data_IF_979251247801
#
_entry.id   IF_979251247801
#
_cell.length_a   1.000
_cell.length_b   1.000
_cell.length_c   1.000
_cell.angle_alpha   90.00
_cell.angle_beta   90.00
_cell.angle_gamma   90.00
#
_symmetry.space_group_name_H-M   'P 1'
#
loop_
_entity.id
_entity.type
_entity.pdbx_description
1 polymer ?
#
# COMPACT_ATOMS: atom_id res chain seq x y z
N UNK A 1 4.31 -0.10 23.92
CA UNK A 1 5.04 1.17 22.40
C UNK A 1 4.78 0.16 20.84
N UNK A 2 4.50 0.44 19.92
CA UNK A 2 3.98 -0.01 18.67
C UNK A 2 4.33 0.81 17.38
N UNK A 3 5.44 0.13 16.83
CA UNK A 3 5.46 0.66 15.68
C UNK A 3 4.15 1.12 14.29
N UNK A 4 4.59 1.48 12.98
CA UNK A 4 3.68 1.03 11.98
C UNK A 4 4.48 1.61 11.10
N UNK A 5 5.13 1.11 10.13
CA UNK A 5 6.13 1.33 8.90
C UNK A 5 4.94 1.93 7.48
N UNK A 6 4.76 2.75 7.03
CA UNK A 6 4.22 3.36 6.05
C UNK A 6 4.52 4.61 5.87
N UNK A 7 3.93 5.12 4.35
CA UNK A 7 3.99 6.53 3.41
C UNK A 7 3.66 7.01 4.19
N UNK A 8 2.98 7.12 5.78
CA UNK A 8 2.21 8.29 6.31
C UNK A 8 0.82 8.03 7.22
N UNK A 9 0.37 8.84 7.71
CA UNK A 9 -1.24 8.85 8.23
C UNK A 9 -1.45 10.58 8.03
N UNK A 10 -2.35 11.06 8.28
CA UNK A 10 -3.71 10.52 7.08
C UNK A 10 -3.49 10.35 6.02
N UNK A 11 -4.13 8.98 5.75
CA UNK A 11 -4.09 8.38 4.12
C UNK A 11 -4.22 9.56 3.21
N UNK A 12 -2.90 9.57 2.09
CA UNK A 12 -3.04 10.31 1.12
C UNK A 12 -2.46 10.02 0.09
N UNK A 13 -2.08 8.63 -0.01
CA UNK A 13 -1.79 7.79 -1.11
C UNK A 13 -2.70 6.25 -1.76
N UNK A 14 -2.62 5.77 -0.50
CA UNK A 14 -3.24 4.17 -0.99
C UNK A 14 -3.59 3.22 0.07
N UNK A 15 -3.55 2.04 -0.12
CA UNK A 15 -4.26 0.98 0.89
C UNK A 15 -3.44 1.01 1.78
N UNK A 16 -2.17 1.04 1.44
CA UNK A 16 -1.88 0.58 2.74
C UNK A 16 -1.59 1.75 4.02
N UNK A 17 -1.57 2.95 3.73
CA UNK A 17 -1.76 4.61 4.09
C UNK A 17 -3.06 4.38 5.02
N UNK A 18 -4.03 3.95 3.86
CA UNK A 18 -5.67 3.56 4.68
C UNK A 18 -5.76 2.73 5.94
N UNK A 19 -4.95 1.48 5.66
CA UNK A 19 -4.81 0.33 6.65
C UNK A 19 -4.22 0.76 7.66
N UNK A 20 -3.10 1.40 7.95
CA UNK A 20 -2.34 2.17 8.34
C UNK A 20 -2.94 3.36 9.35
N UNK A 21 -3.58 4.04 9.08
CA UNK A 21 -4.23 4.87 9.62
C UNK A 21 -5.61 4.28 10.82
N UNK A 22 -6.26 3.20 9.69
CA UNK A 22 -7.31 2.73 10.78
C UNK A 22 -6.59 2.29 11.78
N UNK A 23 -5.50 1.34 11.69
CA UNK A 23 -5.03 0.28 12.55
C UNK A 23 -4.76 0.79 13.78
N UNK A 24 -3.66 2.04 13.02
CA UNK A 24 -2.79 2.82 14.43
C UNK A 24 -3.90 3.71 14.96
N UNK A 25 -4.66 4.51 14.61
CA UNK A 25 -6.17 5.02 15.43
C UNK A 25 -6.50 4.27 16.37
N UNK A 26 -7.72 2.90 15.70
CA UNK A 26 -7.88 2.31 16.79
C UNK A 26 -6.59 1.12 17.66
N UNK A 27 -5.64 1.31 17.56
CA UNK A 27 -4.87 0.54 18.75
C UNK A 27 -4.46 2.12 20.03
N UNK A 28 -4.27 3.02 19.50
CA UNK A 28 -4.56 4.44 20.02
C UNK A 28 -5.87 4.31 20.95
N UNK A 29 -7.15 4.25 20.55
CA UNK A 29 -8.33 4.33 21.31
C UNK A 29 -8.13 3.31 22.11
N UNK A 30 -7.69 2.27 22.02
CA UNK A 30 -7.56 0.97 22.74
C UNK A 30 -6.30 1.04 23.98
N UNK A 31 -5.78 2.63 24.05
CA UNK A 31 -4.50 2.62 25.48
C UNK A 31 -2.99 2.23 25.02
N UNK A 32 -3.04 2.24 23.76
CA UNK A 32 -1.33 1.68 23.41
C UNK A 32 -0.67 3.05 22.41
N UNK A 33 0.20 2.70 23.28
CA UNK A 33 0.96 3.91 22.64
C UNK A 33 1.48 3.49 21.27
N UNK A 34 0.95 4.71 20.18
CA UNK A 34 1.60 4.10 18.71
C UNK A 34 2.31 4.96 17.89
N UNK A 35 3.74 4.95 17.59
CA UNK A 35 3.75 5.47 16.54
C UNK A 35 3.80 5.05 15.22
N UNK A 36 3.79 6.20 14.21
CA UNK A 36 3.53 5.83 12.84
C UNK A 36 4.97 6.64 12.03
N UNK A 37 5.47 6.07 11.30
CA UNK A 37 6.54 6.67 10.86
C UNK A 37 5.83 7.38 9.28
N UNK A 38 6.37 8.71 8.93
CA UNK A 38 6.06 9.46 8.10
C UNK A 38 7.07 9.68 7.17
N UNK A 39 7.09 10.06 5.84
CA UNK A 39 8.03 10.84 5.12
C UNK A 39 8.19 12.61 5.53
N UNK A 40 9.09 13.00 5.38
CA UNK A 40 9.26 14.69 5.57
C UNK A 40 8.39 15.36 4.21
N UNK A 41 7.71 14.95 3.30
CA UNK A 41 6.78 15.45 2.31
C UNK A 41 5.84 15.37 2.26
N UNK A 42 5.37 14.24 3.57
CA UNK A 42 3.76 14.27 3.73
C UNK A 42 2.72 15.27 3.67
N UNK A 43 1.87 15.79 3.63
CA UNK A 43 1.12 16.84 3.47
C UNK A 43 0.70 17.23 5.23
N UNK A 44 0.68 16.09 5.79
CA UNK A 44 0.52 15.85 7.07
C UNK A 44 2.07 16.33 8.22
N UNK A 45 1.89 17.74 9.08
CA UNK A 45 3.50 18.12 9.43
C UNK A 45 3.02 17.89 10.95
N UNK A 46 2.32 17.88 11.34
CA UNK A 46 1.88 17.63 12.65
C UNK A 46 2.26 16.49 13.10
N UNK A 47 2.95 16.77 14.82
CA UNK A 47 3.68 15.16 15.30
C UNK A 47 2.59 14.55 15.74
N UNK A 48 1.50 14.85 15.66
CA UNK A 48 0.28 13.59 16.52
C UNK A 48 -0.90 13.76 15.38
N UNK A 49 -1.71 12.48 15.59
CA UNK A 49 -2.93 12.41 14.75
C UNK A 49 -3.73 11.27 15.64
N UNK A 50 -4.88 12.10 15.71
CA UNK A 50 -5.85 11.56 16.43
C UNK A 50 -5.58 10.07 17.45
N UNK A 51 -4.50 10.67 18.12
CA UNK A 51 -3.99 9.90 19.58
C UNK A 51 -2.82 9.33 18.87
N UNK A 52 -2.11 8.94 17.67
CA UNK A 52 -1.16 8.33 17.58
C UNK A 52 0.25 9.38 17.42
N UNK A 53 1.38 9.30 17.60
CA UNK A 53 2.66 10.16 17.62
C UNK A 53 2.87 9.88 16.08
N UNK A 54 3.06 10.97 15.45
CA UNK A 54 4.04 10.59 13.93
C UNK A 54 5.37 11.16 13.94
N UNK A 55 6.44 10.10 13.29
CA UNK A 55 7.64 10.71 13.14
C UNK A 55 8.22 10.72 11.79
N UNK A 56 8.19 11.77 11.18
CA UNK A 56 9.11 12.31 9.97
C UNK A 56 10.19 12.50 9.73
N UNK A 57 10.70 11.19 8.59
CA UNK A 57 11.60 10.96 7.96
C UNK A 57 12.09 11.25 6.85
N UNK A 58 13.48 11.72 6.46
CA UNK A 58 13.50 12.04 5.13
C UNK A 58 13.63 10.99 4.55
N UNK A 59 12.86 11.24 3.35
CA UNK A 59 12.74 10.35 2.02
C UNK A 59 13.46 11.39 0.41
N UNK A 60 14.34 10.24 0.29
CA UNK A 60 14.81 10.88 -1.35
C UNK A 60 14.12 10.41 -2.66
N UNK A 61 12.78 10.14 -2.21
CA UNK A 61 11.77 10.06 -3.48
C UNK A 61 11.82 11.21 -4.04
N UNK A 62 11.60 12.38 -3.95
CA UNK A 62 11.83 13.43 -4.75
C UNK A 62 12.61 13.81 -6.11
N UNK A 63 13.65 12.90 -5.44
CA UNK A 63 15.09 12.78 -6.88
C UNK A 63 15.54 11.62 -7.13
N UNK A 64 15.56 10.48 -6.31
CA UNK A 64 15.80 8.76 -6.50
C UNK A 64 14.28 8.25 -7.32
N UNK A 65 13.28 9.01 -7.52
CA UNK A 65 12.11 7.86 -7.69
C UNK A 65 11.84 7.32 -6.81
N UNK A 66 10.14 6.96 -6.76
CA UNK A 66 9.75 6.17 -5.96
C UNK A 66 10.07 4.89 -5.26
N UNK A 67 10.50 4.14 -6.21
CA UNK A 67 10.55 2.75 -5.91
C UNK A 67 12.10 2.92 -5.03
N UNK A 68 13.10 3.37 -5.14
CA UNK A 68 14.33 3.44 -4.82
C UNK A 68 14.24 4.48 -3.65
N UNK A 69 13.73 5.65 -3.39
CA UNK A 69 13.64 6.49 -2.40
C UNK A 69 12.81 6.02 -1.55
N UNK A 70 11.81 4.77 -1.51
CA UNK A 70 10.76 4.24 -1.07
C UNK A 70 11.57 3.33 0.02
N UNK A 71 12.15 2.81 -1.03
CA UNK A 71 13.25 1.72 0.35
C UNK A 71 14.64 2.22 1.14
N UNK A 72 15.10 3.38 0.78
CA UNK A 72 15.64 4.56 1.88
C UNK A 72 15.05 4.95 2.42
N UNK A 73 13.82 5.19 2.62
CA UNK A 73 12.86 5.99 3.38
C UNK A 73 12.66 4.87 4.39
N UNK A 74 11.99 3.47 4.37
CA UNK A 74 11.71 2.53 4.76
C UNK A 74 12.88 1.68 5.58
N UNK A 75 13.66 1.86 4.78
CA UNK A 75 15.34 1.46 5.74
C UNK A 75 16.37 2.43 6.66
N UNK A 76 15.46 4.07 6.71
CA UNK A 76 15.99 4.66 7.81
C UNK A 76 14.93 4.64 9.19
N UNK A 77 13.61 4.26 8.67
CA UNK A 77 12.46 4.47 9.72
C UNK A 77 12.73 3.11 10.36
N UNK A 78 13.21 2.15 9.68
CA UNK A 78 13.22 1.02 10.41
C UNK A 78 14.96 1.19 11.52
N UNK A 79 15.66 1.80 11.15
CA UNK A 79 16.83 1.85 11.44
C UNK A 79 16.59 2.61 13.16
N UNK A 80 16.27 4.12 12.92
CA UNK A 80 15.55 4.94 13.86
C UNK A 80 14.64 4.16 14.80
N UNK A 81 13.91 3.33 14.42
CA UNK A 81 13.09 2.65 15.46
C UNK A 81 13.56 1.72 15.83
N UNK A 82 14.67 1.06 15.30
CA UNK A 82 15.63 0.01 16.50
C UNK A 82 16.77 0.48 17.16
N UNK A 83 17.05 1.74 16.91
CA UNK A 83 18.00 2.00 18.12
C UNK A 83 17.58 3.74 18.88
N UNK A 84 16.95 4.06 18.45
CA UNK A 84 16.52 5.06 19.16
C UNK A 84 14.81 4.72 20.16
N UNK A 85 14.43 3.79 20.08
CA UNK A 85 13.18 3.80 20.44
C UNK A 85 12.88 2.33 21.24
N UNK A 86 12.04 2.05 22.25
CA UNK A 86 11.98 0.93 23.08
C UNK A 86 10.62 0.14 22.11
N UNK A 87 10.40 -0.13 21.41
CA UNK A 87 9.67 -0.83 21.01
C UNK A 87 8.70 -2.50 21.65
N UNK A 88 7.51 -2.92 21.56
CA UNK A 88 7.46 -3.95 22.12
C UNK A 88 7.07 -4.93 20.71
N UNK A 89 6.69 -4.06 19.98
CA UNK A 89 5.94 -4.54 18.69
C UNK A 89 6.36 -3.73 17.48
N UNK A 90 7.07 -4.40 16.43
CA UNK A 90 7.46 -3.61 15.38
C UNK A 90 6.07 -4.27 13.71
N UNK A 91 5.46 -3.54 13.51
CA UNK A 91 4.50 -4.04 12.38
C UNK A 91 5.24 -3.08 11.34
N UNK A 92 5.67 -3.63 9.94
CA UNK A 92 5.81 -3.59 8.65
C UNK A 92 4.93 -3.70 7.83
N UNK A 93 4.62 -3.03 6.89
CA UNK A 93 4.02 -3.13 5.58
C UNK A 93 4.29 -3.07 4.55
N UNK A 94 5.05 -4.23 4.83
CA UNK A 94 6.21 -5.12 3.03
C UNK A 94 7.42 -5.50 3.60
N UNK A 95 7.76 -6.00 3.03
CA UNK A 95 9.20 -6.45 3.27
C UNK A 95 10.55 -6.28 2.50
N UNK A 96 10.22 -4.87 1.83
CA UNK A 96 11.37 -4.34 1.13
C UNK A 96 12.26 -3.43 2.07
N UNK A 97 12.46 -3.60 3.28
CA UNK A 97 13.12 -2.87 4.02
C UNK A 97 13.78 -3.85 5.16
N UNK A 98 13.57 -5.00 4.97
CA UNK A 98 13.81 -6.52 6.21
C UNK A 98 15.72 -5.75 6.81
N UNK A 99 16.33 -5.94 5.71
CA UNK A 99 18.12 -5.51 5.89
C UNK A 99 18.63 -4.91 7.31
N UNK A 100 17.90 -3.82 7.49
CA UNK A 100 17.99 -3.00 9.06
C UNK A 100 17.79 -4.51 10.30
N UNK A 101 16.34 -5.10 10.28
CA UNK A 101 16.43 -5.87 11.35
C UNK A 101 17.18 -7.17 11.29
N UNK A 102 17.51 -7.70 10.00
CA UNK A 102 18.38 -8.43 9.73
C UNK A 102 19.60 -8.64 10.86
N UNK A 103 20.65 -7.72 10.36
CA UNK A 103 21.64 -6.73 10.85
C UNK A 103 21.24 -6.22 12.35
N UNK A 104 20.36 -6.17 13.31
CA UNK A 104 20.01 -6.00 14.60
C UNK A 104 19.51 -7.35 15.17
N UNK A 105 18.89 -8.23 14.61
CA UNK A 105 18.63 -9.54 14.89
C UNK A 105 19.90 -10.42 15.16
N UNK A 106 20.94 -10.04 14.42
CA UNK A 106 22.70 -11.09 14.47
C UNK A 106 23.27 -10.44 14.83
N UNK A 107 23.46 -9.03 15.02
CA UNK A 107 24.71 -8.41 15.41
C UNK A 107 23.84 -7.96 17.20
N UNK A 108 22.84 -7.58 18.07
CA UNK A 108 22.17 -7.42 19.43
C UNK A 108 21.72 -8.36 19.70
N UNK A 109 22.76 -8.62 21.03
CA UNK A 109 21.72 -9.34 21.98
C UNK A 109 20.85 -8.79 22.95
N UNK A 110 19.96 -8.06 22.88
CA UNK A 110 19.47 -6.75 23.65
C UNK A 110 18.12 -7.19 23.36
N UNK A 111 17.06 -6.70 24.65
CA UNK A 111 15.49 -6.94 24.40
C UNK A 111 15.10 -6.56 22.78
N UNK A 112 14.32 -8.07 21.79
CA UNK A 112 14.03 -7.73 21.00
C UNK A 112 12.35 -7.22 20.24
N UNK A 113 12.37 -6.32 20.04
CA UNK A 113 10.71 -5.95 19.73
C UNK A 113 10.14 -7.21 19.01
N UNK A 114 9.13 -7.47 19.17
CA UNK A 114 8.19 -7.99 18.10
C UNK A 114 8.32 -8.16 17.02
N UNK A 115 8.70 -8.57 15.78
CA UNK A 115 8.35 -8.10 14.61
C UNK A 115 7.21 -8.82 13.91
N UNK A 116 6.45 -8.22 13.29
CA UNK A 116 5.19 -8.83 12.00
C UNK A 116 5.38 -8.31 11.14
N UNK A 117 5.46 -8.85 10.32
CA UNK A 117 5.31 -8.60 8.66
C UNK A 117 4.22 -8.43 7.63
N UNK A 118 3.40 -7.84 7.09
CA UNK A 118 2.62 -7.61 6.15
C UNK A 118 3.18 -8.37 4.84
N UNK A 119 2.87 -9.30 4.10
CA UNK A 119 3.69 -10.23 2.89
C UNK A 119 2.75 -9.87 2.08
N UNK A 120 1.90 -8.66 2.27
CA UNK A 120 1.12 -8.15 0.99
C UNK A 120 1.98 -7.79 -0.18
N UNK A 121 1.56 -8.14 -1.13
CA UNK A 121 1.93 -8.23 -3.03
C UNK A 121 3.38 -8.73 -2.80
N UNK A 122 3.60 -10.05 -4.27
CA UNK A 122 4.62 -11.12 -4.49
C UNK A 122 5.45 -10.05 -5.43
N UNK A 123 5.97 -8.65 -4.74
CA UNK A 123 7.16 -7.99 -5.37
C UNK A 123 7.93 -8.49 -6.79
N UNK A 124 8.22 -9.89 -6.18
CA UNK A 124 9.19 -10.73 -6.81
C UNK A 124 8.83 -10.91 -8.47
N UNK A 125 7.45 -11.13 -8.42
CA UNK A 125 6.89 -12.11 -9.59
C UNK A 125 6.49 -10.80 -10.54
N UNK A 126 6.36 -9.30 -9.84
CA UNK A 126 6.26 -7.95 -10.92
C UNK A 126 6.76 -7.71 -12.10
N UNK A 127 5.85 -7.69 -13.34
CA UNK A 127 6.72 -7.36 -14.48
C UNK A 127 7.36 -6.15 -15.00
N UNK A 128 7.57 -5.04 -13.89
CA UNK A 128 8.16 -3.57 -14.01
C UNK A 128 9.35 -3.96 -13.50
N UNK A 129 9.78 -5.10 -12.67
CA UNK A 129 11.42 -5.32 -12.13
C UNK A 129 12.27 -5.94 -12.98
N UNK A 130 13.54 -5.56 -13.32
CA UNK A 130 14.49 -6.45 -13.89
C UNK A 130 15.23 -7.64 -13.17
N UNK A 131 15.31 -8.93 -13.32
CA UNK A 131 15.58 -9.97 -13.16
C UNK A 131 16.97 -9.44 -12.06
N UNK A 132 17.77 -8.80 -12.00
CA UNK A 132 18.18 -8.84 -10.20
C UNK A 132 17.36 -8.18 -9.48
N UNK A 133 16.77 -7.49 -9.98
CA UNK A 133 15.96 -6.55 -8.26
C UNK A 133 15.07 -7.58 -8.54
N UNK A 134 14.73 -8.20 -9.44
CA UNK A 134 13.44 -9.74 -8.60
C UNK A 134 14.43 -10.50 -7.97
N UNK A 135 15.48 -10.76 -8.00
CA UNK A 135 16.25 -11.82 -7.48
C UNK A 135 16.37 -11.46 -5.59
N UNK A 136 17.10 -9.99 -5.71
CA UNK A 136 16.92 -9.31 -4.30
C UNK A 136 15.74 -9.46 -3.66
N UNK A 137 14.31 -8.97 -4.19
CA UNK A 137 13.20 -8.94 -3.37
C UNK A 137 13.29 -10.19 -3.12
N UNK A 138 13.25 -11.71 -4.17
CA UNK A 138 13.29 -12.63 -3.44
C UNK A 138 14.39 -13.05 -2.17
N UNK A 139 15.40 -12.33 -2.18
CA UNK A 139 15.96 -12.36 -0.82
C UNK A 139 15.34 -11.91 0.48
N UNK A 140 15.28 -10.70 0.00
CA UNK A 140 14.51 -9.88 0.94
C UNK A 140 13.23 -11.05 1.35
N UNK A 141 12.49 -11.48 0.56
CA UNK A 141 11.03 -11.83 1.63
C UNK A 141 11.31 -13.24 1.82
N UNK A 142 12.61 -14.16 1.80
CA UNK A 142 13.36 -14.76 2.77
C UNK A 142 13.38 -14.61 3.94
N UNK A 143 14.64 -13.32 4.00
CA UNK A 143 14.46 -12.73 5.39
C UNK A 143 13.50 -12.14 5.87
N UNK A 144 12.58 -11.81 5.30
CA UNK A 144 11.52 -11.56 6.53
C UNK A 144 10.33 -12.65 6.35
N UNK A 145 10.46 -13.72 5.81
CA UNK A 145 10.30 -15.32 6.31
C UNK A 145 11.00 -15.37 7.47
N UNK A 146 12.60 -15.53 7.72
CA UNK A 146 13.32 -15.64 8.58
C UNK A 146 12.96 -14.90 10.06
N UNK A 147 12.76 -13.63 9.76
CA UNK A 147 13.37 -12.51 11.10
C UNK A 147 12.10 -11.97 11.22
N UNK A 148 10.86 -12.50 10.59
CA UNK A 148 9.65 -11.96 11.30
C UNK A 148 8.87 -12.69 12.44
N UNK A 149 8.46 -12.48 13.78
CA UNK A 149 7.65 -13.59 14.58
C UNK A 149 6.58 -14.13 13.90
N UNK A 150 5.98 -12.85 13.27
CA UNK A 150 4.45 -13.41 12.71
C UNK A 150 4.45 -12.60 11.32
N UNK A 151 3.97 -13.58 10.74
CA UNK A 151 3.45 -13.19 8.76
C UNK A 151 2.07 -13.05 8.72
N UNK A 152 1.67 -11.72 7.84
CA UNK A 152 0.21 -11.15 7.67
C UNK A 152 0.01 -11.11 6.47
N UNK A 153 -0.94 -11.84 6.46
CA UNK A 153 -1.46 -12.38 4.62
C UNK A 153 -2.95 -11.66 4.79
N UNK A 154 -3.14 -10.66 4.23
CA UNK A 154 -4.35 -9.84 3.44
C UNK A 154 -5.21 -10.68 2.62
N UNK A 155 -5.26 -11.57 2.15
CA UNK A 155 -5.77 -12.51 1.28
C UNK A 155 -5.26 -14.17 1.16
N UNK A 156 -5.99 -15.30 0.85
CA UNK A 156 -5.86 -16.37 1.68
C UNK A 156 -4.52 -16.97 0.09
N UNK A 157 -4.26 -16.58 -1.13
CA UNK A 157 -3.50 -16.44 -1.81
C UNK A 157 -2.08 -16.55 -1.49
N UNK A 158 -1.79 -15.54 -0.98
CA UNK A 158 -0.81 -15.17 0.08
C UNK A 158 -0.44 -16.01 1.18
N UNK A 159 -1.37 -16.05 1.93
CA UNK A 159 -1.33 -16.92 2.95
C UNK A 159 -0.79 -18.26 2.13
N UNK A 160 -1.75 -19.05 1.32
CA UNK A 160 -0.93 -20.30 0.85
C UNK A 160 0.06 -20.78 0.40
N UNK A 161 0.79 -19.52 -1.12
CA UNK A 161 1.59 -19.40 -1.20
C UNK A 161 3.04 -19.19 -0.13
N UNK A 162 2.70 -18.54 1.32
CA UNK A 162 4.15 -18.49 1.65
C UNK A 162 3.82 -20.21 2.90
N UNK A 163 3.06 -20.91 3.44
CA UNK A 163 2.44 -22.11 3.72
C UNK A 163 3.43 -23.31 2.18
N UNK A 164 2.73 -22.94 0.89
CA UNK A 164 3.32 -24.12 0.49
C UNK A 164 5.07 -23.99 -0.02
N UNK A 165 5.37 -22.46 -0.13
CA UNK A 165 6.91 -22.20 -0.60
C UNK A 165 7.53 -22.06 0.98
N UNK A 166 7.22 -21.76 2.17
CA UNK A 166 8.48 -22.22 3.29
C UNK A 166 8.00 -23.01 4.09
N UNK A 167 6.85 -23.56 4.14
CA UNK A 167 5.99 -24.21 5.27
C UNK A 167 6.06 -23.46 6.30
N UNK A 168 5.49 -21.83 5.97
CA UNK A 168 5.49 -20.93 7.05
C UNK A 168 3.96 -20.28 7.20
N UNK A 169 3.50 -20.34 8.26
CA UNK A 169 2.43 -19.90 8.66
C UNK A 169 1.71 -18.41 8.60
N UNK A 170 0.86 -18.08 8.46
CA UNK A 170 0.71 -16.39 8.28
C UNK A 170 -0.65 -16.25 9.09
N UNK A 171 -0.85 -15.02 9.56
CA UNK A 171 -2.37 -14.58 10.00
C UNK A 171 -2.76 -13.82 9.05
N UNK A 172 -4.26 -14.71 8.37
CA UNK A 172 -4.81 -13.77 7.80
C UNK A 172 -5.90 -13.12 7.94
N UNK A 173 -5.42 -11.45 7.70
CA UNK A 173 -6.27 -10.34 8.45
C UNK A 173 -6.25 -9.58 7.02
N UNK A 174 -7.47 -9.55 6.44
CA UNK A 174 -8.22 -8.92 5.51
C UNK A 174 -8.56 -7.84 5.65
N UNK A 175 -8.15 -6.33 4.56
CA UNK A 175 -8.72 -5.02 4.84
C UNK A 175 -10.04 -4.96 4.69
N UNK A 176 -10.72 -3.94 5.67
CA UNK A 176 -11.55 -3.89 6.07
C UNK A 176 -12.25 -2.25 5.11
N UNK A 177 -13.88 -2.18 5.31
CA UNK A 177 -14.05 -0.96 4.77
C UNK A 177 -15.09 -0.50 5.63
N UNK A 178 -15.60 0.67 5.60
CA UNK A 178 -16.72 1.09 6.11
C UNK A 178 -17.89 1.18 5.46
N UNK A 179 -18.94 0.80 5.89
CA UNK A 179 -20.29 0.44 4.94
C UNK A 179 -21.02 1.97 5.13
N UNK A 180 -20.98 2.74 4.17
CA UNK A 180 -21.90 4.07 3.90
C UNK A 180 -23.18 3.92 3.10
N UNK A 181 -24.24 3.76 3.93
CA UNK A 181 -25.82 4.08 3.50
C UNK A 181 -25.97 5.18 3.33
N UNK A 182 -25.59 6.71 3.40
CA UNK A 182 -26.24 7.54 3.16
C UNK A 182 -25.13 7.83 1.40
N UNK A 183 -26.11 7.50 0.46
CA UNK A 183 -25.93 8.40 -0.93
C UNK A 183 -26.84 9.43 -1.26
N UNK A 184 -25.87 10.12 -1.45
CA UNK A 184 -25.98 11.90 -2.10
C UNK A 184 -26.50 11.18 -3.86
N UNK A 185 -27.26 11.01 -4.63
CA UNK A 185 -27.15 11.18 -6.02
C UNK A 185 -27.21 12.13 -6.17
N UNK A 186 -27.10 13.29 -5.58
CA UNK A 186 -27.17 15.07 -6.55
C UNK A 186 -25.60 14.96 -6.94
N UNK A 187 -24.66 14.50 -6.27
CA UNK A 187 -23.45 14.31 -6.91
C UNK A 187 -23.47 13.43 -8.06
N UNK A 188 -23.91 12.63 -8.89
CA UNK A 188 -23.90 12.41 -9.87
C UNK A 188 -24.38 13.19 -11.11
N UNK A 189 -25.30 14.09 -10.50
CA UNK A 189 -25.42 15.48 -11.59
C UNK A 189 -24.50 16.16 -12.19
N UNK A 190 -23.74 15.93 -11.39
CA UNK A 190 -22.39 17.37 -12.13
C UNK A 190 -21.95 16.60 -13.13
N UNK A 191 -21.95 15.31 -13.27
CA UNK A 191 -21.07 14.79 -14.42
C UNK A 191 -21.95 14.05 -15.26
N UNK A 192 -23.69 14.51 -15.14
CA UNK A 192 -24.10 14.23 -16.28
C UNK A 192 -24.84 12.76 -15.96
N UNK A 193 -24.87 11.65 -14.85
CA UNK A 193 -24.74 10.66 -14.53
C UNK A 193 -26.60 10.72 -13.66
N UNK A 194 -27.01 9.47 -13.85
CA UNK A 194 -28.54 8.58 -13.02
C UNK A 194 -28.21 7.32 -12.61
N UNK A 195 -28.02 7.39 -11.15
CA UNK A 195 -27.80 5.86 -10.32
C UNK A 195 -27.87 4.64 -11.25
N UNK A 196 -27.10 3.33 -11.28
CA UNK A 196 -27.74 2.22 -11.78
C UNK A 196 -27.41 2.75 -13.84
N UNK A 197 -27.25 4.34 -14.18
CA UNK A 197 -27.21 4.09 -15.51
C UNK A 197 -25.92 4.25 -15.76
N UNK A 198 -24.72 3.72 -15.48
CA UNK A 198 -23.17 3.89 -15.72
C UNK A 198 -22.36 2.60 -15.12
N UNK A 199 -21.35 2.63 -16.28
CA UNK A 199 -20.01 1.64 -15.79
C UNK A 199 -19.45 2.24 -14.94
N UNK A 200 -18.88 1.52 -14.08
CA UNK A 200 -17.45 2.85 -13.43
C UNK A 200 -16.59 1.96 -13.02
N UNK A 201 -14.95 1.87 -13.15
CA UNK A 201 -13.80 1.73 -13.01
C UNK A 201 -12.81 2.56 -12.24
N UNK A 202 -12.75 2.04 -11.25
CA UNK A 202 -11.61 3.12 -10.42
C UNK A 202 -10.82 2.25 -9.91
N UNK A 203 -9.60 2.73 -10.21
CA UNK A 203 -8.29 2.38 -10.27
C UNK A 203 -7.18 3.27 -10.28
N UNK A 204 -5.85 2.53 -9.93
CA UNK A 204 -4.84 3.37 -10.44
C UNK A 204 -4.03 3.10 -12.02
N UNK A 205 -4.26 4.03 -12.77
CA UNK A 205 -4.03 4.25 -13.97
C UNK A 205 -2.76 3.45 -14.27
N UNK A 206 -2.49 2.22 -14.44
CA UNK A 206 -1.26 1.66 -14.17
C UNK A 206 -1.43 0.70 -15.57
N UNK A 207 -0.39 -0.33 -15.89
CA UNK A 207 -0.59 -1.31 -17.15
C UNK A 207 -0.93 -2.52 -16.17
N UNK A 208 -0.56 -2.84 -14.79
CA UNK A 208 -0.82 -4.04 -14.22
C UNK A 208 -2.08 -4.01 -13.47
N UNK A 209 -3.18 -3.08 -13.71
CA UNK A 209 -4.56 -2.91 -13.75
C UNK A 209 -5.32 -3.43 -14.70
N UNK A 210 -4.54 -3.57 -15.85
CA UNK A 210 -5.86 -4.13 -16.57
C UNK A 210 -6.54 -2.81 -17.68
N UNK A 211 -6.36 -1.83 -17.14
CA UNK A 211 -7.43 -0.91 -18.26
C UNK A 211 -7.99 -0.52 -19.41
N UNK A 212 -6.43 -1.01 -20.50
CA UNK A 212 -6.91 -1.30 -21.39
C UNK A 212 -7.81 -2.39 -21.89
N UNK A 213 -7.56 -3.27 -21.06
CA UNK A 213 -8.77 -4.66 -21.44
C UNK A 213 -10.25 -4.48 -21.22
N UNK A 214 -10.21 -3.28 -19.92
CA UNK A 214 -11.58 -3.19 -19.45
C UNK A 214 -12.38 -2.26 -20.81
N UNK A 215 -11.36 -1.21 -21.00
CA UNK A 215 -11.99 -0.43 -22.06
C UNK A 215 -12.40 -0.92 -23.12
N UNK A 216 -11.61 -1.64 -23.84
CA UNK A 216 -11.49 -2.48 -25.37
C UNK A 216 -12.81 -3.02 -25.08
N UNK A 217 -12.90 -3.85 -23.92
CA UNK A 217 -14.22 -4.76 -23.39
C UNK A 217 -15.66 -4.49 -23.52
N UNK A 218 -15.13 -3.04 -22.95
CA UNK A 218 -16.87 -2.41 -22.66
C UNK A 218 -17.30 -1.61 -24.44
N UNK A 219 -15.99 -0.95 -25.35
CA UNK A 219 -16.25 -1.30 -26.48
C UNK A 219 -16.69 -1.94 -27.33
N UNK A 220 -16.43 -2.84 -27.12
CA UNK A 220 -16.78 -4.57 -28.09
C UNK A 220 -17.92 -4.65 -27.72
N UNK A 221 -18.61 -4.04 -26.12
CA UNK A 221 -19.61 -5.23 -25.85
C UNK A 221 -21.11 -3.89 -26.18
N UNK A 222 -22.47 -4.81 -25.93
CA UNK A 222 -23.98 -4.63 -26.30
C UNK A 222 -23.65 -2.97 -25.82
N UNK A 223 -23.38 -3.45 -24.27
CA UNK A 223 -23.12 -1.73 -23.84
C UNK A 223 -23.18 -0.73 -23.89
N UNK A 224 -21.70 -0.41 -25.26
CA UNK A 224 -20.98 0.46 -25.72
C UNK A 224 -21.97 1.57 -26.10
N UNK A 225 -23.12 2.72 -26.09
CA UNK A 225 -23.79 3.58 -26.56
C UNK A 225 -24.82 3.52 -25.51
N UNK A 226 -25.45 2.39 -24.70
CA UNK A 226 -26.51 2.23 -23.99
C UNK A 226 -26.02 3.50 -22.59
N UNK A 227 -25.23 2.59 -21.72
CA UNK A 227 -24.73 3.24 -20.67
C UNK A 227 -23.41 3.47 -20.54
N UNK A 228 -22.25 4.96 -20.49
CA UNK A 228 -21.13 5.08 -20.48
C UNK A 228 -20.31 4.08 -19.61
N UNK A 229 -19.49 4.15 -19.77
CA UNK A 229 -18.21 3.65 -19.04
C UNK A 229 -17.32 5.03 -17.74
N UNK A 230 -17.31 4.82 -16.92
CA UNK A 230 -16.62 6.14 -16.22
C UNK A 230 -15.27 5.57 -15.48
N UNK A 231 -14.17 5.90 -16.00
CA UNK A 231 -12.53 5.55 -15.32
C UNK A 231 -11.94 6.65 -14.36
N UNK A 232 -12.21 6.23 -13.00
CA UNK A 232 -11.28 6.95 -12.25
C UNK A 232 -10.41 6.85 -11.77
N UNK A 233 -9.22 7.64 -11.79
CA UNK A 233 -7.99 7.42 -11.58
C UNK A 233 -7.09 9.07 -11.83
N UNK A 234 -5.63 8.40 -11.56
CA UNK A 234 -5.01 9.78 -11.74
C UNK A 234 -4.52 9.84 -12.82
N UNK A 235 -4.39 10.79 -13.81
CA UNK A 235 -4.22 10.63 -15.49
C UNK A 235 -2.42 11.44 -15.55
N UNK A 236 -2.27 11.76 -14.44
CA UNK A 236 -0.46 12.06 -14.70
C UNK A 236 0.33 11.31 -14.53
N UNK A 237 0.08 10.33 -14.79
CA UNK A 237 1.16 8.84 -14.65
C UNK A 237 1.50 8.76 -16.36
N UNK A 238 2.38 8.12 -16.54
CA UNK A 238 3.03 7.87 -18.16
C UNK A 238 1.74 6.79 -18.92
N UNK A 239 0.97 6.25 -18.13
CA UNK A 239 0.34 4.95 -18.58
C UNK A 239 -1.04 5.84 -18.36
N UNK A 240 -1.44 6.71 -17.73
CA UNK A 240 -2.61 7.42 -17.33
C UNK A 240 -2.63 8.55 -18.75
N UNK A 241 -1.20 9.03 -19.26
CA UNK A 241 -1.21 9.81 -20.33
C UNK A 241 -2.17 9.27 -21.38
N UNK A 242 -1.38 7.67 -21.48
CA UNK A 242 -1.43 7.09 -22.77
C UNK A 242 -3.11 6.54 -22.90
N UNK A 243 -3.55 6.57 -22.07
CA UNK A 243 -4.83 6.55 -21.62
C UNK A 243 -5.76 7.31 -22.19
N UNK A 244 -5.12 8.59 -21.58
CA UNK A 244 -6.23 9.59 -22.27
C UNK A 244 -6.35 10.20 -23.74
N UNK A 245 -4.60 10.18 -23.64
CA UNK A 245 -4.49 10.57 -25.61
C UNK A 245 -5.36 9.35 -26.64
N UNK A 246 -5.48 8.16 -26.33
CA UNK A 246 -6.43 6.97 -26.91
C UNK A 246 -7.59 7.11 -26.52
N UNK A 247 -8.12 6.85 -25.78
CA UNK A 247 -9.71 7.15 -25.28
C UNK A 247 -10.25 8.67 -24.93
N UNK A 248 -9.64 9.42 -24.65
CA UNK A 248 -10.18 10.91 -24.06
C UNK A 248 -10.84 11.38 -25.65
N UNK A 249 -10.98 10.71 -26.63
CA UNK A 249 -12.33 11.15 -27.34
C UNK A 249 -13.50 9.81 -27.95
N UNK A 250 -13.39 8.83 -27.07
CA UNK A 250 -14.53 7.79 -26.91
C UNK A 250 -15.74 8.73 -26.52
N UNK A 251 -16.73 8.62 -27.08
CA UNK A 251 -17.73 9.59 -26.75
C UNK A 251 -18.69 8.96 -25.07
N UNK A 252 -18.67 7.57 -25.20
CA UNK A 252 -19.53 7.05 -24.13
C UNK A 252 -18.09 6.31 -23.48
N UNK A 253 -16.69 6.46 -22.89
CA UNK A 253 -15.84 6.33 -21.87
C UNK A 253 -15.56 7.78 -21.64
N UNK A 254 -15.63 8.03 -20.21
CA UNK A 254 -15.24 9.34 -19.53
C UNK A 254 -14.54 9.36 -18.35
#
# INVERSE_FOLDING_TARGET
KRQISTRGIPNNYGGFEQFAEYISVGLAQRGHEVVVYSPKFHPYQEDTYKGVRLKHIYSPETWMGSSVGSFFYDFASLCDALKKEDFDIIYEAGYTSIIPAYIWFNVRKRKRPIFTTNMDGLENKRSKFSPMVRRFLDWEEKMAVKYSHYLIADNMGIHDYYKEKYDKESKFLAYGADIHDDFNADYLKEFGLQPEEYYILIARLEPENNIVMAIEGYLHSKENGRRPLIVVGKTNTPHGKELVEKYGNEKNVR
#
